data_IF_989529774143
#
_entry.id   IF_989529774143
#
_cell.length_a   1.000
_cell.length_b   1.000
_cell.length_c   1.000
_cell.angle_alpha   90.00
_cell.angle_beta   90.00
_cell.angle_gamma   90.00
#
_symmetry.space_group_name_H-M   'P 1'
#
loop_
_entity.id
_entity.type
_entity.pdbx_description
1 polymer ?
#
# COMPACT_ATOMS: atom_id res chain seq x y z
N UNK A 1 17.38 -17.82 1.38
CA UNK A 1 15.90 -17.55 1.05
C UNK A 1 15.51 -18.75 1.96
N UNK A 2 15.38 -20.15 1.50
CA UNK A 2 15.05 -21.18 1.98
C UNK A 2 15.11 -21.11 3.88
N UNK A 3 16.62 -21.14 4.13
CA UNK A 3 16.85 -20.73 5.27
C UNK A 3 16.21 -19.94 6.71
N UNK A 4 15.66 -18.62 5.49
CA UNK A 4 14.85 -17.62 6.24
C UNK A 4 13.30 -18.20 6.48
N UNK A 5 13.02 -18.55 5.51
CA UNK A 5 11.32 -19.02 5.67
C UNK A 5 11.47 -20.19 6.67
N UNK A 6 12.36 -21.05 6.89
CA UNK A 6 12.21 -22.42 7.75
C UNK A 6 12.59 -21.49 9.19
N UNK A 7 13.11 -20.79 9.36
CA UNK A 7 13.33 -20.21 10.48
C UNK A 7 12.15 -19.99 11.30
N UNK A 8 11.48 -18.82 10.06
CA UNK A 8 10.63 -17.93 10.74
C UNK A 8 8.73 -19.07 10.84
N UNK A 9 8.68 -20.38 9.95
CA UNK A 9 7.70 -20.73 10.21
C UNK A 9 8.47 -21.78 11.61
N UNK A 10 9.65 -21.94 12.12
CA UNK A 10 9.65 -22.57 13.54
C UNK A 10 9.23 -21.91 14.79
N UNK A 11 9.54 -20.45 14.64
CA UNK A 11 9.34 -19.50 15.56
C UNK A 11 7.63 -19.28 15.62
N UNK A 12 6.39 -19.15 14.40
CA UNK A 12 5.46 -19.08 14.40
C UNK A 12 4.75 -20.21 15.19
N UNK A 13 5.61 -21.49 14.95
CA UNK A 13 4.53 -22.72 15.58
C UNK A 13 5.09 -22.53 16.93
N UNK A 14 6.23 -22.16 17.70
CA UNK A 14 6.18 -22.33 19.06
C UNK A 14 5.61 -21.15 19.42
N UNK A 15 5.16 -20.13 18.78
CA UNK A 15 4.53 -19.04 19.25
C UNK A 15 2.99 -18.97 20.27
N UNK A 16 3.02 -19.16 21.13
CA UNK A 16 1.69 -19.07 22.05
C UNK A 16 0.25 -18.32 21.33
N UNK A 17 0.64 -17.19 20.76
CA UNK A 17 -0.11 -16.25 20.48
C UNK A 17 0.49 -15.72 18.87
N UNK A 18 -0.11 -15.11 17.97
CA UNK A 18 0.48 -14.33 16.50
C UNK A 18 -0.19 -13.55 16.57
N UNK A 19 0.30 -12.18 16.19
CA UNK A 19 -0.10 -11.05 15.42
C UNK A 19 0.53 -10.32 14.08
N UNK A 20 -0.18 -10.71 13.18
CA UNK A 20 -0.17 -10.01 12.11
C UNK A 20 0.00 -8.33 11.85
N UNK A 21 0.64 -7.97 11.37
CA UNK A 21 0.74 -6.69 11.05
C UNK A 21 0.70 -6.51 9.22
N UNK A 22 -0.33 -5.85 8.84
CA UNK A 22 -0.29 -5.95 7.15
C UNK A 22 -0.52 -5.00 6.46
N UNK A 23 0.09 -4.56 5.58
CA UNK A 23 0.39 -3.13 4.35
C UNK A 23 -0.22 -3.73 3.73
N UNK A 24 -0.20 -3.05 2.37
CA UNK A 24 -0.54 -2.67 0.83
C UNK A 24 -0.02 -4.13 -0.10
N UNK A 25 1.80 -4.08 0.92
CA UNK A 25 1.88 -5.25 0.20
C UNK A 25 2.08 -6.38 -0.19
N UNK A 26 0.68 -6.70 0.68
CA UNK A 26 0.04 -8.08 0.28
C UNK A 26 -1.29 -8.17 -0.34
N UNK A 27 -1.55 -7.20 -0.97
CA UNK A 27 -2.44 -7.37 -1.98
C UNK A 27 -1.38 -7.22 -3.41
N UNK A 28 -0.70 -6.84 -3.44
CA UNK A 28 0.39 -6.22 -4.57
C UNK A 28 -0.07 -7.83 -5.74
N UNK A 29 -0.19 -9.03 -5.15
CA UNK A 29 -0.07 -10.19 -5.76
C UNK A 29 -1.50 -10.96 -6.42
N UNK A 30 -2.69 -9.46 -5.56
CA UNK A 30 -3.76 -9.46 -6.06
C UNK A 30 -4.12 -8.24 -7.42
N UNK A 31 -3.37 -7.48 -8.31
CA UNK A 31 -3.04 -7.14 -8.61
C UNK A 31 -3.51 -5.18 -8.11
N UNK A 32 -4.00 -4.78 -6.63
CA UNK A 32 -3.68 -4.13 -6.20
C UNK A 32 -2.60 -2.78 -5.80
N UNK A 33 -2.23 -2.01 -6.47
CA UNK A 33 -0.62 -1.44 -6.51
C UNK A 33 -0.35 -1.04 -5.09
N UNK A 34 0.66 -1.30 -4.50
CA UNK A 34 0.70 -0.40 -3.11
C UNK A 34 1.64 0.86 -3.19
N UNK A 35 2.17 1.05 -2.45
CA UNK A 35 2.50 2.99 -2.60
C UNK A 35 3.90 3.08 -3.05
N UNK A 36 4.68 2.63 -2.42
CA UNK A 36 5.93 2.93 -2.51
C UNK A 36 6.95 2.05 -3.20
N UNK A 37 6.78 0.61 -3.68
CA UNK A 37 7.46 -0.28 -4.74
C UNK A 37 7.85 0.36 -5.95
N UNK A 38 8.70 -0.15 -6.66
CA UNK A 38 9.04 0.33 -8.05
C UNK A 38 7.58 0.12 -8.94
N UNK A 39 7.26 1.33 -9.57
CA UNK A 39 5.74 1.30 -10.32
C UNK A 39 4.83 1.57 -9.44
N UNK A 40 4.51 1.55 -8.37
CA UNK A 40 3.73 2.06 -7.26
C UNK A 40 3.69 3.32 -6.97
N UNK A 41 2.26 4.09 -6.14
CA UNK A 41 1.48 4.80 -6.70
C UNK A 41 2.69 6.24 -6.29
N UNK A 42 3.35 6.20 -5.65
CA UNK A 42 4.16 7.32 -5.70
C UNK A 42 5.31 7.51 -6.63
N UNK A 43 5.43 6.56 -7.57
CA UNK A 43 6.35 6.56 -8.27
C UNK A 43 5.61 7.67 -9.59
N UNK A 44 4.25 7.85 -9.34
CA UNK A 44 3.15 8.50 -10.76
C UNK A 44 2.35 9.76 -10.08
N UNK A 45 2.44 10.09 -8.51
CA UNK A 45 2.00 11.16 -7.78
C UNK A 45 3.04 11.19 -6.65
N UNK A 46 2.72 12.93 -6.31
CA UNK A 46 3.52 13.44 -5.52
C UNK A 46 2.56 12.81 -4.06
N UNK A 47 3.32 12.50 -2.92
CA UNK A 47 2.75 12.64 -1.93
C UNK A 47 1.90 13.55 -1.04
N UNK A 48 2.73 14.50 -1.01
CA UNK A 48 2.06 16.21 -0.78
C UNK A 48 1.40 15.99 -1.08
N UNK A 49 0.47 16.10 -2.46
CA UNK A 49 -0.33 16.30 -2.71
C UNK A 49 -1.68 15.82 -2.30
N UNK A 50 -1.40 14.97 -1.35
CA UNK A 50 -2.59 13.71 -0.43
C UNK A 50 -2.68 13.96 0.87
N UNK A 51 -1.47 15.03 1.56
CA UNK A 51 -1.91 15.39 2.45
C UNK A 51 -3.56 15.85 3.06
N UNK A 52 -3.70 15.57 4.14
CA UNK A 52 -5.38 16.23 4.93
C UNK A 52 -5.23 18.18 4.36
N UNK A 53 -4.14 18.47 4.83
CA UNK A 53 -4.41 19.92 5.33
C UNK A 53 -4.01 20.52 3.62
N UNK A 54 -3.25 19.51 3.07
CA UNK A 54 -3.28 19.80 1.36
C UNK A 54 -4.83 19.65 0.74
N UNK A 55 -6.00 18.67 1.05
CA UNK A 55 -6.68 18.23 0.51
C UNK A 55 -7.76 19.83 0.56
N UNK A 56 -7.68 20.42 2.34
CA UNK A 56 -8.67 21.02 2.48
C UNK A 56 -8.26 22.33 1.86
N UNK A 57 -7.13 22.54 1.93
CA UNK A 57 -6.65 24.01 1.77
C UNK A 57 -6.44 24.13 -0.03
N UNK A 58 -5.90 22.89 -0.85
CA UNK A 58 -6.36 23.51 -2.57
C UNK A 58 -7.12 22.63 -3.35
N UNK A 59 -7.66 23.13 -4.29
CA UNK A 59 -8.21 22.34 -5.39
C UNK A 59 -7.80 22.01 -5.86
N UNK A 60 -6.05 21.95 -6.67
CA UNK A 60 -5.51 21.44 -7.33
C UNK A 60 -5.03 19.73 -7.08
N UNK A 61 -5.13 19.99 -5.16
CA UNK A 61 -4.80 18.71 -4.54
C UNK A 61 -6.04 17.69 -4.29
N UNK A 62 -7.48 18.09 -4.44
CA UNK A 62 -8.47 17.50 -4.05
C UNK A 62 -8.75 17.16 -6.12
N UNK A 63 -8.30 17.45 -6.90
CA UNK A 63 -8.27 17.02 -8.63
C UNK A 63 -7.61 15.97 -8.64
N UNK A 64 -6.59 16.08 -8.04
CA UNK A 64 -5.21 14.91 -8.21
C UNK A 64 -5.92 13.94 -7.36
N UNK A 65 -6.35 14.17 -5.98
CA UNK A 65 -6.97 12.80 -5.55
C UNK A 65 -8.36 12.36 -5.74
N UNK A 66 -9.30 12.62 -7.00
CA UNK A 66 -10.22 12.56 -7.40
C UNK A 66 -9.60 11.34 -8.85
N UNK A 67 -9.01 12.11 -9.50
CA UNK A 67 -7.65 11.58 -10.41
C UNK A 67 -7.89 10.42 -10.18
N UNK A 68 -6.51 9.98 -9.04
CA UNK A 68 -5.85 9.16 -8.61
C UNK A 68 -6.57 7.85 -8.13
N UNK A 69 -8.11 8.26 -7.40
CA UNK A 69 -9.03 7.52 -7.01
C UNK A 69 -9.77 6.60 -8.42
N UNK A 70 -9.87 7.41 -9.35
CA UNK A 70 -10.54 6.98 -10.74
C UNK A 70 -9.98 5.62 -11.46
N UNK A 71 -8.39 5.67 -10.99
CA UNK A 71 -7.50 5.29 -11.90
C UNK A 71 -7.42 3.76 -10.55
N UNK A 72 -7.70 4.03 -9.69
CA UNK A 72 -7.91 3.12 -8.62
C UNK A 72 -8.66 2.02 -8.67
N UNK A 73 -10.21 3.00 -8.92
CA UNK A 73 -11.43 2.22 -8.82
C UNK A 73 -11.42 1.41 -10.13
N UNK A 74 -10.86 1.16 -10.69
CA UNK A 74 -10.54 0.31 -12.38
C UNK A 74 -10.20 -1.05 -11.72
N UNK A 75 -9.12 -0.72 -10.82
CA UNK A 75 -8.48 -2.07 -10.68
C UNK A 75 -9.19 -2.76 -9.68
N UNK A 76 -10.52 -2.77 -9.05
CA UNK A 76 -11.42 -2.97 -7.80
C UNK A 76 -12.38 -3.60 -8.25
N UNK A 77 -13.06 -3.50 -9.66
CA UNK A 77 -14.25 -3.84 -10.51
C UNK A 77 -13.64 -4.45 -11.68
#
# INVERSE_FOLDING_TARGET
>A
MKEGVGRLAEEIVKAEEVVVFTGAGVSTESGIPDFRSPGGLWSRYDPSDFYFGRFLSSEDSRRKYWQMYKEFFAVLH
#
